data_IF_511647533420
#
_entry.id   IF_511647533420
#
_cell.length_a   1.000
_cell.length_b   1.000
_cell.length_c   1.000
_cell.angle_alpha   90.00
_cell.angle_beta   90.00
_cell.angle_gamma   90.00
#
_symmetry.space_group_name_H-M   'P 1'
#
loop_
_entity.id
_entity.type
_entity.pdbx_description
1 polymer ?
#
# COMPACT_ATOMS: atom_id res chain seq x y z
N UNK A 1 12.65 7.67 -4.94
CA UNK A 1 11.28 7.40 -5.76
C UNK A 1 10.60 7.19 -4.34
N UNK A 2 9.16 7.50 -4.98
CA UNK A 2 8.13 7.40 -3.71
C UNK A 2 7.73 6.43 -3.19
N UNK A 3 7.66 5.12 -4.67
CA UNK A 3 7.32 3.88 -3.83
C UNK A 3 8.57 3.57 -2.69
N UNK A 4 9.80 3.82 -2.86
CA UNK A 4 10.71 3.25 -1.83
C UNK A 4 10.40 4.11 -0.57
N UNK A 5 10.05 5.35 -0.65
CA UNK A 5 9.92 5.58 0.52
C UNK A 5 8.93 5.37 1.27
N UNK A 6 7.55 5.12 0.86
CA UNK A 6 6.36 4.52 0.96
C UNK A 6 6.40 3.16 1.85
N UNK A 7 7.73 2.16 0.79
CA UNK A 7 7.85 1.04 1.80
C UNK A 7 8.48 1.00 2.98
N UNK A 8 9.74 2.08 3.01
CA UNK A 8 10.23 2.28 4.11
C UNK A 8 9.42 2.76 5.32
N UNK A 9 8.61 3.64 4.79
CA UNK A 9 7.39 4.12 6.18
C UNK A 9 6.81 3.36 6.88
N UNK A 10 6.11 2.37 5.81
CA UNK A 10 5.26 1.18 6.18
C UNK A 10 6.41 0.15 6.72
N UNK A 11 7.46 -0.23 6.49
CA UNK A 11 8.27 -0.97 7.27
C UNK A 11 9.07 -0.45 8.77
N UNK A 12 8.56 0.84 8.57
CA UNK A 12 9.44 1.65 9.83
C UNK A 12 8.10 2.00 11.13
N UNK A 13 7.08 1.67 10.41
CA UNK A 13 5.76 1.84 11.30
C UNK A 13 5.43 0.58 12.34
N UNK A 14 4.45 0.92 12.85
CA UNK A 14 3.66 -0.20 13.98
C UNK A 14 2.31 -1.14 13.31
N UNK A 15 2.89 -1.35 11.84
CA UNK A 15 2.13 -1.79 10.82
C UNK A 15 2.03 -3.42 11.16
N UNK A 16 1.36 -4.33 11.65
CA UNK A 16 1.60 -5.78 11.78
C UNK A 16 2.51 -6.42 10.77
N UNK A 17 2.61 -5.95 9.15
CA UNK A 17 2.83 -7.07 8.10
C UNK A 17 3.70 -6.41 7.52
N UNK A 18 4.91 -6.80 6.96
CA UNK A 18 5.92 -6.19 6.27
C UNK A 18 5.76 -5.36 4.87
N UNK A 19 6.29 -4.69 4.18
CA UNK A 19 6.16 -4.36 2.94
C UNK A 19 7.14 -4.58 1.87
N UNK A 20 6.23 -4.90 0.82
CA UNK A 20 7.74 -5.13 -0.41
C UNK A 20 7.14 -4.20 -1.52
N UNK A 21 7.98 -4.36 -2.78
CA UNK A 21 7.84 -3.94 -3.78
C UNK A 21 7.18 -4.82 -4.95
N UNK A 22 7.31 -6.15 -4.60
CA UNK A 22 6.90 -7.31 -5.42
C UNK A 22 6.20 -8.99 -4.27
N UNK A 23 6.18 -9.88 -4.42
CA UNK A 23 5.80 -10.77 -4.22
C UNK A 23 6.76 -11.35 -3.69
N UNK A 24 7.45 -11.66 -2.03
CA UNK A 24 8.71 -12.15 -2.16
C UNK A 24 8.69 -13.68 -2.75
N UNK A 25 9.67 -13.88 -3.02
CA UNK A 25 9.86 -15.29 -3.93
C UNK A 25 10.57 -16.40 -2.77
N UNK A 26 11.17 -16.11 -1.49
CA UNK A 26 11.65 -17.15 -0.86
C UNK A 26 11.20 -16.53 0.84
N UNK A 27 10.74 -17.56 1.64
CA UNK A 27 10.04 -17.12 3.05
C UNK A 27 9.19 -15.67 2.88
N UNK A 28 8.36 -16.08 2.41
CA UNK A 28 7.07 -15.53 2.13
C UNK A 28 6.04 -15.27 3.52
N UNK A 29 6.27 -14.23 4.33
CA UNK A 29 5.76 -14.15 5.38
C UNK A 29 3.38 -14.53 5.14
N UNK A 30 2.92 -14.50 6.42
CA UNK A 30 1.93 -15.29 6.99
C UNK A 30 1.05 -14.03 6.05
N UNK A 31 1.39 -12.37 6.48
CA UNK A 31 0.40 -11.46 6.05
C UNK A 31 1.93 -10.19 5.64
N UNK A 32 1.53 -9.84 4.45
CA UNK A 32 2.58 -8.94 4.17
C UNK A 32 1.52 -7.92 3.25
N UNK A 33 2.38 -6.78 3.33
CA UNK A 33 1.57 -5.48 2.06
C UNK A 33 2.67 -6.12 0.17
N UNK A 34 1.61 -5.71 -0.76
CA UNK A 34 2.28 -5.04 -2.08
C UNK A 34 2.28 -3.76 -2.17
N UNK A 35 3.45 -2.89 -2.33
CA UNK A 35 2.84 -1.71 -2.87
C UNK A 35 3.87 -1.07 -4.57
N UNK A 36 2.37 -1.18 -5.43
CA UNK A 36 2.80 -0.50 -6.87
C UNK A 36 2.79 0.55 -7.49
N UNK A 37 3.54 0.82 -8.11
CA UNK A 37 3.14 2.14 -8.81
C UNK A 37 2.73 2.08 -9.96
N UNK A 38 1.64 2.30 -10.11
CA UNK A 38 0.54 2.23 -11.81
C UNK A 38 0.51 3.45 -12.37
N UNK A 39 0.83 4.71 -11.89
CA UNK A 39 0.73 5.81 -12.89
C UNK A 39 1.57 6.65 -12.30
N UNK A 40 2.50 7.63 -13.00
CA UNK A 40 3.03 8.54 -12.29
C UNK A 40 3.22 10.11 -13.53
N UNK A 41 1.92 10.63 -13.25
CA UNK A 41 2.23 12.04 -14.63
C UNK A 41 2.36 12.43 -13.80
N UNK A 42 3.76 13.68 -14.17
CA UNK A 42 4.05 14.81 -13.57
C UNK A 42 3.42 16.20 -14.16
N UNK A 43 3.45 16.66 -13.40
CA UNK A 43 2.32 18.05 -13.83
C UNK A 43 3.17 19.55 -13.16
N UNK A 44 3.70 20.29 -14.16
CA UNK A 44 4.68 21.16 -13.32
C UNK A 44 5.77 20.97 -13.01
N UNK A 45 5.81 21.26 -11.32
CA UNK A 45 7.08 20.74 -10.52
C UNK A 45 6.24 19.72 -9.42
N UNK A 46 5.23 19.11 -9.46
CA UNK A 46 4.34 18.50 -8.79
C UNK A 46 3.88 17.11 -9.19
N UNK A 47 4.60 16.53 -9.14
CA UNK A 47 4.70 14.71 -8.96
C UNK A 47 3.36 14.09 -8.04
N UNK A 48 2.68 13.40 -8.87
CA UNK A 48 1.33 13.15 -8.46
C UNK A 48 1.49 11.56 -9.11
N UNK A 49 1.45 10.31 -7.79
CA UNK A 49 1.82 9.18 -8.20
C UNK A 49 0.52 8.20 -7.75
N UNK A 50 0.11 7.41 -8.65
CA UNK A 50 -0.94 6.39 -8.25
C UNK A 50 -0.54 5.35 -8.19
N UNK A 51 -0.60 4.29 -6.86
CA UNK A 51 -0.40 3.47 -6.02
C UNK A 51 -1.19 2.95 -6.13
N UNK A 52 -0.94 1.22 -5.83
CA UNK A 52 -1.42 0.53 -5.34
C UNK A 52 -1.06 -0.58 -4.08
N UNK A 53 -1.72 -0.43 -3.24
CA UNK A 53 -1.31 -1.41 -1.66
C UNK A 53 -2.58 -2.23 -1.54
N UNK A 54 -1.73 -3.77 -1.43
CA UNK A 54 -2.29 -4.80 -1.72
C UNK A 54 -1.92 -5.87 -0.74
N UNK A 55 -3.28 -6.24 0.34
CA UNK A 55 -2.82 -6.94 1.60
C UNK A 55 -2.94 -7.97 1.70
N UNK A 56 -1.95 -8.84 1.94
CA UNK A 56 -2.22 -10.36 1.66
C UNK A 56 -2.59 -11.17 2.94
N UNK A 57 -3.19 -11.93 3.13
CA UNK A 57 -3.11 -12.47 4.23
C UNK A 57 -4.26 -13.92 4.51
N UNK A 58 -3.91 -14.62 5.36
CA UNK A 58 -4.05 -16.33 5.66
C UNK A 58 -6.10 -16.26 5.55
N UNK A 59 -6.75 -15.31 5.74
CA UNK A 59 -8.57 -15.13 5.74
C UNK A 59 -8.79 -13.76 5.15
N UNK A 60 -10.14 -14.21 4.66
CA UNK A 60 -10.66 -12.29 4.32
C UNK A 60 -10.91 -11.59 4.88
N UNK A 61 -10.95 -11.96 6.67
CA UNK A 61 -11.07 -10.60 7.64
C UNK A 61 -9.91 -10.46 8.28
N UNK A 62 -8.29 -10.72 7.87
CA UNK A 62 -7.33 -10.19 8.20
C UNK A 62 -6.94 -9.45 7.16
N UNK A 63 -7.24 -9.94 5.83
CA UNK A 63 -6.45 -8.96 4.75
C UNK A 63 -7.47 -7.87 4.65
N UNK A 64 -8.78 -7.88 4.91
CA UNK A 64 -9.43 -6.34 5.04
C UNK A 64 -8.75 -5.45 6.17
N UNK A 65 -8.70 -6.26 7.64
CA UNK A 65 -7.87 -5.86 8.50
C UNK A 65 -6.69 -4.84 8.27
N UNK A 66 -5.97 -5.65 7.68
CA UNK A 66 -4.68 -5.23 7.11
C UNK A 66 -5.24 -3.76 6.45
N UNK A 67 -5.69 -4.12 5.23
CA UNK A 67 -6.47 -2.69 4.23
C UNK A 67 -6.26 -1.50 5.01
N UNK A 68 -6.90 -1.76 5.98
CA UNK A 68 -7.84 -0.79 7.28
C UNK A 68 -7.13 -0.19 7.75
N UNK A 69 -6.03 -0.70 8.20
CA UNK A 69 -4.73 -0.51 8.69
C UNK A 69 -3.97 0.27 8.06
N UNK A 70 -3.29 -0.07 7.06
CA UNK A 70 -2.74 0.68 5.93
C UNK A 70 -3.68 1.94 5.51
N UNK A 71 -4.32 2.17 5.66
CA UNK A 71 -5.38 3.16 5.10
C UNK A 71 -5.06 4.22 6.50
N UNK A 72 -5.55 3.98 7.23
CA UNK A 72 -5.48 5.06 8.95
C UNK A 72 -3.64 5.16 8.26
N UNK A 73 -2.83 4.27 8.31
CA UNK A 73 -1.57 4.76 8.47
C UNK A 73 -1.25 5.69 7.21
N UNK A 74 -1.82 5.71 6.08
CA UNK A 74 -1.73 6.37 4.89
C UNK A 74 -1.94 8.07 5.33
N UNK A 75 -3.09 8.23 5.99
CA UNK A 75 -3.65 9.57 6.33
C UNK A 75 -3.32 10.02 7.54
N UNK A 76 -2.80 9.25 8.56
CA UNK A 76 -2.10 9.57 9.66
C UNK A 76 -0.73 9.57 10.08
N UNK A 77 -0.64 8.91 9.44
CA UNK A 77 1.28 8.69 9.67
C UNK A 77 2.45 9.11 8.20
N UNK A 78 1.90 8.11 7.01
CA UNK A 78 2.58 8.64 5.58
C UNK A 78 2.48 9.75 5.27
N UNK A 79 0.99 10.72 5.52
CA UNK A 79 1.41 11.93 4.85
C UNK A 79 1.88 13.18 5.92
N UNK A 80 2.48 12.69 6.78
CA UNK A 80 3.12 13.41 7.96
C UNK A 80 4.62 13.70 7.20
N UNK A 81 5.06 12.82 6.22
CA UNK A 81 6.26 12.39 5.27
C UNK A 81 6.38 13.94 4.62
N UNK A 82 7.69 14.72 4.91
CA UNK A 82 7.82 16.09 4.23
C UNK A 82 8.00 15.77 2.77
N UNK A 83 8.17 14.60 2.06
CA UNK A 83 8.00 14.36 0.88
C UNK A 83 6.70 14.25 0.26
N UNK A 84 5.66 13.89 1.06
CA UNK A 84 4.67 13.80 0.86
C UNK A 84 3.22 15.31 0.88
N UNK A 85 2.85 15.40 -0.34
CA UNK A 85 2.12 16.90 0.14
C UNK A 85 0.56 16.75 -0.20
N UNK A 86 -0.04 15.45 -0.13
CA UNK A 86 -1.35 15.22 -0.15
C UNK A 86 -1.29 13.58 -0.41
N UNK A 87 -2.55 12.79 -0.15
CA UNK A 87 -2.86 11.43 -0.52
C UNK A 87 -4.50 11.40 -0.30
N UNK A 88 -4.97 10.82 -1.32
CA UNK A 88 -5.99 11.04 -2.38
C UNK A 88 -7.07 9.20 -2.07
N UNK A 89 -7.47 8.77 -1.46
CA UNK A 89 -8.35 7.48 -1.65
C UNK A 89 -9.45 7.18 -2.83
N UNK A 90 -8.97 6.31 -3.80
CA UNK A 90 -9.97 6.33 -4.58
C UNK A 90 -10.69 4.98 -4.25
N UNK A 91 -10.58 3.61 -3.70
CA UNK A 91 -11.38 2.74 -3.65
C UNK A 91 -10.19 2.00 -2.18
N UNK A 92 -10.68 0.79 -1.96
CA UNK A 92 -10.48 -0.06 -1.28
C UNK A 92 -12.00 -1.63 -1.96
N UNK A 93 -10.84 -2.62 -1.66
CA UNK A 93 -12.02 -3.28 -2.84
C UNK A 93 -11.45 -4.91 -1.90
N UNK A 94 -12.10 -5.70 -1.62
CA UNK A 94 -11.54 -7.06 -1.93
C UNK A 94 -11.20 -7.82 -3.60
N UNK A 95 -10.10 -8.20 -3.55
CA UNK A 95 -9.82 -9.01 -4.77
C UNK A 95 -9.03 -10.06 -4.90
N UNK A 96 -9.33 -11.16 -3.60
CA UNK A 96 -9.23 -12.56 -3.39
C UNK A 96 -9.47 -13.19 -4.79
N UNK A 97 -8.61 -13.66 -4.94
CA UNK A 97 -8.85 -15.13 -6.18
C UNK A 97 -9.23 -15.94 -5.34
N UNK A 98 -10.52 -16.54 -5.59
CA UNK A 98 -11.23 -17.78 -5.21
C UNK A 98 -10.65 -18.78 -5.46
N UNK A 99 -10.24 -19.33 -6.74
CA UNK A 99 -9.80 -20.25 -7.15
C UNK A 99 -8.10 -20.81 -6.49
N UNK A 100 -7.81 -19.55 -5.97
CA UNK A 100 -6.31 -20.24 -5.73
C UNK A 100 -6.70 -19.52 -3.76
N UNK A 101 -7.69 -19.34 -3.31
CA UNK A 101 -7.64 -18.54 -1.69
C UNK A 101 -6.53 -17.63 -1.49
N UNK A 102 -6.16 -16.99 -2.72
CA UNK A 102 -5.11 -16.05 -2.29
C UNK A 102 -5.97 -14.81 -1.43
N UNK A 103 -6.04 -15.07 -0.15
CA UNK A 103 -6.52 -13.77 0.21
C UNK A 103 -6.29 -12.49 0.36
N UNK A 104 -6.83 -11.34 -0.53
CA UNK A 104 -6.47 -10.04 -0.42
C UNK A 104 -6.87 -8.74 -0.62
N UNK A 105 -6.96 -7.81 0.09
CA UNK A 105 -7.61 -6.63 -0.36
C UNK A 105 -6.57 -5.39 -1.24
N UNK A 106 -7.16 -4.48 -1.58
CA UNK A 106 -6.43 -3.48 -2.98
C UNK A 106 -7.25 -2.38 -2.07
N UNK A 107 -6.12 -1.50 -2.18
CA UNK A 107 -6.63 -0.12 -2.17
C UNK A 107 -5.71 0.77 -2.84
N UNK A 108 -6.44 1.75 -3.89
CA UNK A 108 -5.89 2.33 -4.47
C UNK A 108 -5.67 3.88 -3.98
N UNK A 109 -4.56 4.74 -4.18
CA UNK A 109 -4.57 5.75 -3.87
C UNK A 109 -3.25 6.76 -4.67
N UNK A 110 -4.14 7.96 -4.84
CA UNK A 110 -3.34 9.22 -5.38
C UNK A 110 -2.65 10.19 -4.71
N UNK A 111 -0.99 9.79 -4.63
CA UNK A 111 -0.17 10.47 -3.96
C UNK A 111 0.31 11.71 -4.71
N UNK A 112 0.16 12.78 -3.98
CA UNK A 112 0.60 14.23 -4.60
C UNK A 112 2.28 14.49 -3.00
N UNK A 113 3.55 14.28 -4.47
CA UNK A 113 4.33 14.51 -3.64
C UNK A 113 5.65 15.32 -4.16
N UNK A 114 6.55 15.61 -3.60
CA UNK A 114 7.64 16.53 -4.07
C UNK A 114 8.65 15.37 -4.70
#
# INVERSE_FOLDING_TARGET
MIIEKLIELFNGSDLDAPAFSEIPKDHVPEEYYVIELIGDPMRNKIETATVVIRSYAKSMVRASDLAYDADNFMFNGAIMDDMISGITRNTIANVTDQSTKKYRYQGVYVITHY
#
